data_IF_931457317071
#
_entry.id   IF_931457317071
#
_cell.length_a   1.000
_cell.length_b   1.000
_cell.length_c   1.000
_cell.angle_alpha   90.00
_cell.angle_beta   90.00
_cell.angle_gamma   90.00
#
_symmetry.space_group_name_H-M   'P 1'
#
loop_
_entity.id
_entity.type
_entity.pdbx_description
1 polymer ?
#
# COMPACT_ATOMS: atom_id res chain seq x y z
N UNK A 1 -45.81 -26.43 28.49
CA UNK A 1 -45.58 -25.38 27.96
C UNK A 1 -46.49 -24.48 27.11
N UNK A 2 -46.61 -23.56 27.46
CA UNK A 2 -48.31 -22.89 26.35
C UNK A 2 -48.14 -23.10 25.00
N UNK A 3 -49.14 -22.81 24.51
CA UNK A 3 -48.58 -22.78 22.44
C UNK A 3 -48.59 -21.19 22.57
N UNK A 4 -48.72 -20.22 23.51
CA UNK A 4 -48.37 -18.83 23.43
C UNK A 4 -46.76 -18.67 23.58
N UNK A 5 -45.97 -19.75 24.64
CA UNK A 5 -44.93 -19.65 24.66
C UNK A 5 -43.81 -20.32 23.65
N UNK A 6 -44.59 -21.26 22.81
CA UNK A 6 -44.21 -21.87 21.87
C UNK A 6 -43.50 -21.13 20.44
N UNK A 7 -45.04 -20.47 20.89
CA UNK A 7 -45.11 -19.56 19.49
C UNK A 7 -44.11 -18.39 18.98
N UNK A 8 -43.79 -17.87 20.42
CA UNK A 8 -42.62 -16.64 21.28
C UNK A 8 -41.19 -17.33 21.24
N UNK A 9 -40.95 -18.78 21.40
CA UNK A 9 -39.57 -19.20 21.44
C UNK A 9 -39.24 -19.26 19.85
N UNK A 10 -40.07 -19.87 18.99
CA UNK A 10 -40.11 -20.14 17.85
C UNK A 10 -39.90 -18.78 16.44
N UNK A 11 -40.67 -17.84 17.12
CA UNK A 11 -40.50 -16.45 16.63
C UNK A 11 -38.67 -15.87 17.22
N UNK A 12 -38.70 -15.99 18.15
CA UNK A 12 -37.34 -15.66 18.62
C UNK A 12 -36.27 -16.56 18.12
N UNK A 13 -35.82 -17.90 17.94
CA UNK A 13 -35.25 -18.80 17.21
C UNK A 13 -35.05 -18.04 15.42
N UNK A 14 -36.58 -17.91 15.00
CA UNK A 14 -36.22 -17.31 13.60
C UNK A 14 -35.71 -16.16 13.78
N UNK A 15 -36.43 -15.14 14.49
CA UNK A 15 -35.43 -13.87 14.61
C UNK A 15 -33.72 -13.78 15.01
N UNK A 16 -33.66 -14.92 15.37
CA UNK A 16 -32.20 -15.12 15.84
C UNK A 16 -31.26 -16.06 14.47
N UNK A 17 -32.00 -16.76 13.83
CA UNK A 17 -31.84 -17.00 12.71
C UNK A 17 -31.72 -16.55 11.41
N UNK A 18 -32.26 -15.21 11.28
CA UNK A 18 -32.51 -14.24 10.00
C UNK A 18 -30.97 -13.30 10.71
N UNK A 19 -30.95 -12.76 11.61
CA UNK A 19 -29.64 -12.22 12.22
C UNK A 19 -28.59 -12.71 12.25
N UNK A 20 -28.34 -14.15 12.04
CA UNK A 20 -27.18 -14.97 11.72
C UNK A 20 -27.40 -15.48 10.52
N UNK A 21 -28.25 -15.44 9.19
CA UNK A 21 -27.87 -15.65 8.14
C UNK A 21 -27.49 -14.02 7.05
N UNK A 22 -27.78 -13.26 8.00
CA UNK A 22 -27.26 -11.78 6.91
C UNK A 22 -25.42 -11.90 7.20
N UNK A 23 -25.34 -12.08 5.85
CA UNK A 23 -23.40 -11.60 5.99
C UNK A 23 -22.87 -10.35 6.76
N UNK A 24 -21.93 -10.66 7.53
CA UNK A 24 -20.89 -9.82 8.25
C UNK A 24 -20.10 -8.63 7.01
N UNK A 25 -20.76 -7.71 6.52
CA UNK A 25 -19.68 -6.33 5.74
C UNK A 25 -18.92 -6.01 6.76
N UNK A 26 -17.73 -6.32 6.45
CA UNK A 26 -16.12 -5.24 7.02
C UNK A 26 -15.78 -4.27 6.35
N UNK A 27 -15.31 -3.44 6.77
CA UNK A 27 -14.84 -2.10 5.96
C UNK A 27 -13.63 -1.78 6.24
N UNK A 28 -12.41 -1.84 4.74
CA UNK A 28 -11.42 -1.77 5.31
C UNK A 28 -11.17 -0.58 4.34
N UNK A 29 -9.65 0.10 5.08
CA UNK A 29 -9.36 1.46 4.49
C UNK A 29 -7.87 1.73 4.73
N UNK A 30 -7.05 2.49 3.84
CA UNK A 30 -5.81 3.07 3.67
C UNK A 30 -5.42 4.22 3.45
N UNK A 31 -4.66 5.13 3.92
CA UNK A 31 -4.80 6.56 4.31
C UNK A 31 -3.26 6.80 4.20
N UNK A 32 -2.68 7.45 3.41
CA UNK A 32 -1.55 8.70 3.74
C UNK A 32 -1.85 9.68 4.68
N UNK A 33 -1.22 9.58 5.80
CA UNK A 33 -1.26 10.41 6.89
C UNK A 33 -0.77 12.15 6.62
N UNK A 34 0.20 12.18 5.66
CA UNK A 34 0.94 13.27 5.69
C UNK A 34 2.04 13.70 6.65
N UNK A 35 3.38 13.04 6.89
CA UNK A 35 3.89 13.15 7.63
C UNK A 35 4.08 13.09 9.13
N UNK A 36 2.75 12.15 9.31
CA UNK A 36 2.16 12.17 11.01
C UNK A 36 3.20 12.06 11.60
N UNK A 37 3.88 12.44 12.69
CA UNK A 37 4.79 12.58 13.46
C UNK A 37 4.51 13.47 15.04
N UNK A 38 5.09 13.43 15.88
CA UNK A 38 5.00 13.98 17.43
C UNK A 38 4.40 15.47 16.84
N UNK A 39 4.79 16.16 16.20
CA UNK A 39 4.20 17.72 16.05
C UNK A 39 2.59 17.63 15.71
N UNK A 40 2.13 16.77 14.63
CA UNK A 40 0.92 16.34 14.02
C UNK A 40 0.22 15.79 15.33
N UNK A 41 0.70 15.00 16.31
CA UNK A 41 0.10 14.47 17.19
C UNK A 41 -0.55 15.21 18.06
N UNK A 42 -0.06 17.03 18.29
CA UNK A 42 -0.40 17.82 19.22
C UNK A 42 -1.12 18.51 18.70
N UNK A 43 -1.55 18.01 17.85
CA UNK A 43 -2.92 18.90 17.10
C UNK A 43 -3.98 18.52 17.29
N UNK A 44 -4.99 19.06 17.71
CA UNK A 44 -6.17 17.83 18.56
C UNK A 44 -7.04 18.51 17.42
N UNK A 45 -7.30 18.93 16.16
CA UNK A 45 -8.35 19.10 15.49
C UNK A 45 -8.02 17.56 14.31
N UNK A 46 -6.42 17.83 14.01
CA UNK A 46 -5.71 16.24 13.31
C UNK A 46 -6.07 15.47 13.65
N UNK A 47 -5.43 14.99 15.11
CA UNK A 47 -5.67 13.63 15.50
C UNK A 47 -7.34 13.35 16.26
N UNK A 48 -8.06 14.31 16.38
CA UNK A 48 -9.74 14.23 16.71
C UNK A 48 -10.15 13.70 14.97
N UNK A 49 -10.24 14.13 14.08
CA UNK A 49 -10.34 13.62 12.43
C UNK A 49 -9.55 12.58 12.65
N UNK A 50 -8.43 11.89 12.44
CA UNK A 50 -8.04 10.74 12.10
C UNK A 50 -8.38 9.58 12.57
N UNK A 51 -8.42 10.20 14.04
CA UNK A 51 -9.33 9.00 15.10
C UNK A 51 -10.58 8.67 14.52
N UNK A 52 -11.46 9.86 14.99
CA UNK A 52 -12.98 9.60 14.14
C UNK A 52 -13.17 8.86 12.71
N UNK A 53 -11.77 8.87 12.30
CA UNK A 53 -11.65 8.43 10.87
C UNK A 53 -11.18 7.00 10.94
N UNK A 54 -10.45 6.27 11.43
CA UNK A 54 -10.28 5.32 11.89
C UNK A 54 -11.31 4.27 12.19
N UNK A 55 -12.50 5.06 13.25
CA UNK A 55 -13.05 4.35 14.09
C UNK A 55 -14.09 3.77 13.00
N UNK A 56 -14.01 3.88 11.78
CA UNK A 56 -15.27 3.57 10.49
C UNK A 56 -14.96 2.21 10.18
N UNK A 57 -13.59 1.92 10.42
CA UNK A 57 -12.98 0.62 9.64
C UNK A 57 -12.59 -0.32 10.69
N UNK A 58 -12.87 -1.82 10.01
CA UNK A 58 -12.64 -3.11 10.47
C UNK A 58 -11.22 -3.12 10.64
N UNK A 59 -10.72 -2.76 9.81
CA UNK A 59 -9.13 -2.42 9.48
C UNK A 59 -8.66 -1.52 8.29
N UNK A 60 -7.80 -0.66 9.08
CA UNK A 60 -7.10 0.21 8.81
C UNK A 60 -5.65 0.57 8.33
N UNK A 61 -4.96 0.50 7.06
CA UNK A 61 -3.71 0.81 7.21
C UNK A 61 -3.28 2.43 7.24
N UNK A 62 -2.89 3.14 8.27
CA UNK A 62 -1.65 4.39 8.17
C UNK A 62 -0.72 4.41 7.37
N UNK A 63 -0.34 5.12 6.35
CA UNK A 63 1.26 5.33 6.22
C UNK A 63 1.56 6.85 6.25
N UNK A 64 2.73 6.65 6.02
CA UNK A 64 3.61 8.20 6.62
C UNK A 64 4.03 8.41 8.35
N UNK A 65 3.72 7.59 8.92
CA UNK A 65 3.94 7.62 10.30
C UNK A 65 5.65 7.87 10.42
N UNK A 66 5.94 8.88 10.64
CA UNK A 66 7.20 9.18 10.96
C UNK A 66 7.65 9.89 12.60
N UNK A 67 7.58 9.00 13.09
CA UNK A 67 8.89 9.25 14.99
C UNK A 67 9.28 8.08 14.93
N UNK A 68 10.35 9.07 15.52
CA UNK A 68 12.23 8.01 15.96
C UNK A 68 11.88 7.29 17.23
N UNK A 69 11.04 8.14 17.94
CA UNK A 69 10.46 7.69 19.62
C UNK A 69 9.95 6.62 19.34
N UNK A 70 8.87 5.92 18.38
CA UNK A 70 7.97 4.81 18.53
C UNK A 70 6.60 5.31 19.24
N UNK A 71 6.90 6.51 19.52
CA UNK A 71 5.27 6.73 20.79
C UNK A 71 4.35 6.67 19.82
N UNK A 72 4.03 7.46 18.59
CA UNK A 72 3.29 7.93 17.89
C UNK A 72 2.00 7.00 17.59
N UNK A 73 2.51 5.79 16.80
CA UNK A 73 1.24 4.74 17.12
C UNK A 73 0.13 4.51 18.15
N UNK A 74 1.29 3.88 19.44
CA UNK A 74 0.60 3.90 20.51
C UNK A 74 -0.23 4.85 20.82
N UNK A 75 -0.07 5.87 21.18
CA UNK A 75 -0.96 7.47 21.29
C UNK A 75 -2.14 7.82 20.32
N UNK A 76 -1.62 7.78 19.33
CA UNK A 76 -2.66 7.36 18.32
C UNK A 76 -3.56 5.96 18.24
N UNK A 77 -3.63 5.31 18.78
CA UNK A 77 -4.88 4.13 19.54
C UNK A 77 -5.28 4.35 20.73
N UNK A 78 -4.51 4.80 21.45
CA UNK A 78 -5.07 5.21 22.85
C UNK A 78 -6.35 6.52 22.20
N UNK A 79 -6.38 7.10 21.56
CA UNK A 79 -7.55 8.08 20.78
C UNK A 79 -8.17 7.42 20.24
N UNK A 80 -8.01 6.44 19.18
CA UNK A 80 -9.27 6.05 18.71
C UNK A 80 -10.03 5.34 19.72
N UNK A 81 -9.46 4.31 20.51
CA UNK A 81 -9.70 3.46 21.79
C UNK A 81 -10.78 4.58 22.63
N UNK A 82 -10.51 6.02 23.09
CA UNK A 82 -11.10 6.58 23.93
C UNK A 82 -12.21 7.03 23.26
N UNK A 83 -12.70 6.43 22.04
CA UNK A 83 -14.15 7.33 20.56
C UNK A 83 -15.19 5.86 20.67
N UNK A 84 -14.22 5.06 20.99
CA UNK A 84 -15.45 3.68 20.82
C UNK A 84 -14.67 2.53 21.66
N UNK A 85 -16.28 1.82 22.48
CA UNK A 85 -15.88 0.53 22.67
C UNK A 85 -15.93 -0.58 22.22
N UNK A 86 -15.45 -0.54 21.13
CA UNK A 86 -14.87 -1.99 19.99
C UNK A 86 -13.65 -2.66 20.64
N UNK A 87 -12.76 -1.59 20.81
CA UNK A 87 -11.25 -1.44 21.17
C UNK A 87 -10.69 -2.36 19.62
N UNK A 88 -9.72 -1.58 19.32
CA UNK A 88 -8.63 -1.42 18.25
C UNK A 88 -7.63 -1.91 19.12
N UNK A 89 -6.72 -2.88 17.81
CA UNK A 89 -5.24 -3.38 18.47
C UNK A 89 -4.49 -2.37 17.45
N UNK A 90 -3.18 -2.39 17.07
CA UNK A 90 -2.15 -2.10 16.13
C UNK A 90 -1.59 -3.28 16.16
N UNK A 91 -0.75 -3.19 14.59
CA UNK A 91 0.55 -3.69 14.62
C UNK A 91 1.18 -3.07 13.18
N UNK A 92 2.33 -2.80 13.78
CA UNK A 92 3.20 -1.93 12.93
C UNK A 92 4.66 -2.44 12.00
N UNK A 93 5.14 -1.81 11.45
CA UNK A 93 6.01 -2.06 10.79
C UNK A 93 7.55 -1.90 11.57
N UNK A 94 8.68 -1.83 10.86
CA UNK A 94 10.37 -1.59 11.15
C UNK A 94 9.90 -0.34 10.09
N UNK A 95 11.11 1.28 10.97
CA UNK A 95 11.30 2.11 10.58
C UNK A 95 11.60 1.79 8.81
N UNK A 96 11.08 1.65 7.64
CA UNK A 96 11.39 2.02 6.28
C UNK A 96 12.03 3.65 5.72
N UNK A 97 12.68 2.55 4.74
CA UNK A 97 13.12 4.30 3.94
C UNK A 97 14.51 3.88 3.28
N UNK A 98 15.57 4.76 2.48
CA UNK A 98 16.64 4.39 1.92
C UNK A 98 17.56 5.65 2.60
N UNK A 99 17.01 6.30 3.18
CA UNK A 99 17.06 8.05 3.68
C UNK A 99 17.05 7.61 5.15
N UNK A 100 18.01 8.72 5.96
CA UNK A 100 17.51 8.95 7.17
C UNK A 100 16.21 9.16 7.58
N UNK A 101 15.37 9.85 6.80
CA UNK A 101 13.79 10.09 6.97
C UNK A 101 13.16 8.76 7.26
N UNK A 102 12.92 8.42 7.75
CA UNK A 102 11.97 6.89 7.99
C UNK A 102 10.49 7.01 7.73
N UNK A 103 9.77 6.11 7.64
CA UNK A 103 8.37 5.44 7.76
C UNK A 103 7.60 4.34 7.85
N UNK A 104 7.05 4.37 8.92
CA UNK A 104 6.12 3.12 9.39
C UNK A 104 4.46 2.92 8.52
N UNK A 105 4.54 1.59 8.23
CA UNK A 105 3.33 1.69 7.96
C UNK A 105 2.26 0.86 9.08
N UNK A 106 1.17 1.00 9.64
CA UNK A 106 0.62 0.56 10.92
C UNK A 106 -1.08 0.25 10.28
N UNK A 107 -1.04 -0.95 10.73
CA UNK A 107 -2.67 -1.26 10.37
C UNK A 107 -3.04 -1.05 12.01
N UNK A 108 -4.34 -0.50 11.54
CA UNK A 108 -5.60 -0.38 12.85
C UNK A 108 -6.38 -1.45 13.29
N UNK A 109 -6.86 -2.00 13.81
CA UNK A 109 -7.92 -3.09 13.69
C UNK A 109 -8.60 -3.29 14.95
N UNK A 110 -10.06 -3.68 14.61
CA UNK A 110 -10.83 -3.88 15.73
C UNK A 110 -10.73 -5.43 15.97
N UNK A 111 -10.99 -5.80 17.56
CA UNK A 111 -10.22 -7.21 18.12
C UNK A 111 -11.46 -8.08 18.39
N UNK A 112 -12.90 -7.31 18.11
CA UNK A 112 -13.66 -8.02 17.93
C UNK A 112 -14.30 -8.50 17.10
N UNK A 113 -13.40 -8.29 15.42
CA UNK A 113 -13.74 -8.60 13.99
C UNK A 113 -12.67 -8.87 13.81
N UNK A 114 -11.49 -9.07 13.76
CA UNK A 114 -9.97 -9.56 13.38
C UNK A 114 -9.33 -9.76 14.37
N UNK A 115 -8.67 -11.07 13.92
CA UNK A 115 -7.89 -11.28 14.54
C UNK A 115 -6.61 -11.70 13.36
N UNK A 116 -5.33 -10.94 14.05
CA UNK A 116 -3.45 -10.96 13.39
C UNK A 116 -3.08 -12.41 13.42
N UNK A 117 -3.18 -13.30 12.72
CA UNK A 117 -2.59 -14.33 12.30
C UNK A 117 -1.23 -14.31 12.14
N UNK A 118 -0.59 -13.68 11.09
CA UNK A 118 1.18 -13.20 10.86
C UNK A 118 1.14 -12.34 10.44
N UNK A 119 2.27 -11.28 10.49
CA UNK A 119 2.75 -10.63 9.75
C UNK A 119 3.94 -10.72 9.37
N UNK A 120 4.47 -10.11 7.79
CA UNK A 120 6.14 -10.13 7.07
C UNK A 120 6.19 -8.79 7.08
N UNK A 121 7.41 -8.32 7.27
CA UNK A 121 8.10 -7.08 6.68
C UNK A 121 8.60 -7.45 5.24
N UNK A 122 8.54 -7.23 3.78
CA UNK A 122 8.79 -8.11 3.00
C UNK A 122 10.67 -7.65 2.94
N UNK A 123 11.15 -8.58 2.79
CA UNK A 123 12.66 -9.22 3.16
C UNK A 123 13.51 -9.75 1.87
N UNK A 124 12.13 -10.07 0.89
CA UNK A 124 12.43 -11.01 -0.28
C UNK A 124 12.86 -10.53 -1.53
N UNK A 125 12.80 -11.69 -2.64
CA UNK A 125 14.08 -11.63 -3.81
C UNK A 125 13.69 -9.51 -4.14
N UNK A 126 12.77 -9.00 -4.33
CA UNK A 126 12.57 -7.71 -4.79
C UNK A 126 13.03 -6.85 -3.43
N UNK A 127 12.94 -6.98 -2.36
CA UNK A 127 12.81 -5.91 -1.58
C UNK A 127 13.79 -4.60 -1.85
N UNK A 128 15.02 -4.81 -2.21
CA UNK A 128 15.64 -3.32 -2.60
C UNK A 128 15.10 -2.83 -3.78
N UNK A 129 14.03 -3.24 -4.24
CA UNK A 129 13.30 -2.50 -5.66
C UNK A 129 12.37 -1.11 -5.02
N UNK A 130 12.03 -1.49 -3.76
CA UNK A 130 11.38 -0.34 -2.61
C UNK A 130 12.06 0.16 -2.06
N UNK A 131 11.73 1.88 -1.73
CA UNK A 131 12.02 2.61 -0.77
C UNK A 131 11.92 2.05 0.40
N UNK A 132 10.46 2.01 0.65
CA UNK A 132 9.54 1.53 1.56
C UNK A 132 8.93 -0.21 0.90
N UNK A 133 9.89 -1.25 1.86
CA UNK A 133 9.28 -2.67 1.12
C UNK A 133 8.02 -3.08 1.88
N UNK A 134 7.27 -3.66 1.29
CA UNK A 134 5.64 -3.92 1.77
C UNK A 134 5.66 -4.46 2.76
N UNK A 135 4.67 -3.68 3.93
CA UNK A 135 4.06 -4.63 5.41
C UNK A 135 3.02 -5.26 4.94
N UNK A 136 3.30 -6.49 4.93
CA UNK A 136 2.38 -7.75 4.69
C UNK A 136 1.62 -8.26 5.91
N UNK A 137 0.36 -8.54 6.06
CA UNK A 137 -0.41 -9.22 7.55
C UNK A 137 -1.29 -10.19 7.09
N UNK A 138 -1.15 -10.74 7.52
CA UNK A 138 -2.63 -11.95 7.50
C UNK A 138 -3.10 -11.93 8.63
N UNK A 139 -4.76 -11.90 8.46
CA UNK A 139 -5.90 -11.71 9.28
C UNK A 139 -7.06 -12.53 9.40
N UNK A 140 -7.42 -13.04 10.10
CA UNK A 140 -8.73 -13.93 10.30
C UNK A 140 -9.88 -13.30 10.34
N UNK A 141 -11.03 -13.24 9.60
CA UNK A 141 -12.45 -12.61 9.61
C UNK A 141 -13.37 -13.55 10.00
N UNK A 142 -13.33 -14.23 11.33
CA UNK A 142 -13.68 -15.81 11.49
C UNK A 142 -13.22 -17.19 10.38
N UNK A 143 -14.08 -17.65 9.78
CA UNK A 143 -13.45 -18.61 8.66
C UNK A 143 -13.01 -18.21 7.84
N UNK A 144 -12.87 -17.05 7.46
CA UNK A 144 -12.32 -16.56 6.20
C UNK A 144 -10.67 -15.74 6.68
N UNK A 145 -9.90 -16.09 6.10
CA UNK A 145 -8.53 -15.69 5.83
C UNK A 145 -7.88 -14.31 5.03
N UNK A 146 -7.72 -13.16 5.12
CA UNK A 146 -7.10 -12.24 4.04
C UNK A 146 -5.75 -11.85 4.59
N UNK A 147 -5.13 -12.03 3.08
CA UNK A 147 -4.04 -10.99 3.40
C UNK A 147 -3.74 -9.15 2.71
N UNK A 148 -3.17 -8.92 3.79
CA UNK A 148 -3.30 -7.32 3.64
C UNK A 148 -1.86 -7.12 2.84
N UNK A 149 -1.84 -6.29 1.79
CA UNK A 149 -0.03 -5.91 1.62
C UNK A 149 -0.32 -4.33 1.38
N UNK A 150 0.46 -3.63 2.38
CA UNK A 150 0.67 -2.40 2.31
C UNK A 150 2.10 -1.68 1.32
N UNK A 151 1.65 -0.66 0.43
CA UNK A 151 2.49 -0.35 -0.25
C UNK A 151 2.28 1.61 -0.33
N UNK A 152 3.44 2.26 0.08
CA UNK A 152 3.99 3.44 0.31
C UNK A 152 4.49 3.79 -0.61
N UNK A 153 3.97 4.23 -2.33
CA UNK A 153 5.11 3.90 -3.46
C UNK A 153 5.88 5.38 -3.61
N UNK A 154 7.23 5.08 -3.87
CA UNK A 154 8.03 6.08 -3.73
C UNK A 154 7.97 6.99 -5.35
N UNK A 155 7.35 8.26 -5.09
CA UNK A 155 6.49 9.24 -6.43
C UNK A 155 7.57 8.92 -8.01
N UNK A 156 9.01 8.91 -7.62
CA UNK A 156 9.66 9.31 -8.79
C UNK A 156 9.59 7.34 -9.24
N UNK A 157 10.01 6.64 -8.72
CA UNK A 157 9.90 5.10 -8.82
C UNK A 157 8.39 4.39 -8.67
N UNK A 158 7.58 4.87 -8.96
CA UNK A 158 6.02 4.87 -8.15
C UNK A 158 5.52 3.37 -9.82
N UNK A 159 6.13 3.34 -11.13
CA UNK A 159 5.92 2.20 -11.84
C UNK A 159 6.74 1.16 -11.69
N UNK A 160 7.96 1.40 -11.43
CA UNK A 160 8.89 0.33 -10.64
C UNK A 160 8.57 -0.75 -9.43
N UNK A 161 8.24 0.27 -8.33
CA UNK A 161 7.75 0.03 -7.40
C UNK A 161 6.25 -0.82 -7.61
N UNK A 162 5.64 -0.41 -8.14
CA UNK A 162 3.97 -1.17 -8.55
C UNK A 162 4.55 -2.29 -8.90
N UNK A 163 5.19 -2.63 -10.35
CA UNK A 163 5.68 -3.38 -10.84
C UNK A 163 6.30 -4.41 -9.92
N UNK A 164 6.97 -4.00 -8.85
CA UNK A 164 7.95 -4.91 -7.97
C UNK A 164 6.55 -5.34 -6.90
N UNK A 165 5.48 -5.49 -7.34
CA UNK A 165 4.30 -5.57 -6.41
C UNK A 165 4.08 -7.57 -6.44
N UNK A 166 4.58 -7.62 -8.20
CA UNK A 166 4.30 -9.04 -8.64
C UNK A 166 5.23 -10.00 -7.79
N UNK A 167 6.20 -9.82 -7.40
CA UNK A 167 7.37 -10.56 -6.81
C UNK A 167 6.79 -10.89 -5.49
N UNK A 168 6.23 -9.96 -4.72
CA UNK A 168 5.69 -9.39 -3.01
C UNK A 168 4.34 -10.41 -3.57
N UNK A 169 3.50 -10.09 -3.85
CA UNK A 169 2.45 -11.56 -4.52
C UNK A 169 2.56 -12.64 -4.22
N UNK A 170 3.67 -13.23 -5.45
CA UNK A 170 3.73 -14.19 -5.95
C UNK A 170 4.48 -15.20 -4.54
N UNK A 171 5.34 -14.07 -3.48
CA UNK A 171 6.09 -15.00 -2.05
C UNK A 171 4.95 -15.09 -0.91
N UNK A 172 4.12 -14.23 -1.20
CA UNK A 172 3.12 -14.02 -0.40
C UNK A 172 2.32 -15.25 -0.02
N UNK A 173 1.35 -15.76 -1.85
CA UNK A 173 1.25 -16.93 -1.65
C UNK A 173 1.80 -17.94 -1.51
N UNK A 174 3.04 -18.03 -1.57
CA UNK A 174 4.07 -19.49 -1.16
C UNK A 174 4.06 -19.61 0.33
N UNK A 175 4.64 -18.58 1.10
CA UNK A 175 4.56 -18.18 2.65
C UNK A 175 3.28 -18.86 3.35
N UNK A 176 2.02 -18.20 2.73
CA UNK A 176 0.86 -18.23 3.75
C UNK A 176 -0.13 -19.31 2.80
N UNK A 177 -0.04 -19.90 1.43
CA UNK A 177 -1.00 -20.36 1.05
C UNK A 177 -1.80 -19.93 0.64
N UNK A 178 -2.14 -18.39 1.77
CA UNK A 178 -3.96 -18.11 1.21
C UNK A 178 -3.36 -16.87 -0.29
N UNK A 179 -5.07 -17.28 -0.92
CA UNK A 179 -4.90 -16.45 -2.31
C UNK A 179 -5.74 -14.98 -1.89
N UNK A 180 -6.58 -14.85 -1.10
CA UNK A 180 -7.44 -14.11 -0.94
C UNK A 180 -6.84 -12.93 -0.01
N UNK A 181 -6.09 -12.29 -1.30
CA UNK A 181 -4.94 -11.15 -0.83
C UNK A 181 -5.34 -9.77 -1.42
N UNK A 182 -5.27 -8.83 -1.07
CA UNK A 182 -5.76 -7.53 -0.87
C UNK A 182 -4.24 -6.23 -0.63
N UNK A 183 -3.90 -5.66 -1.89
CA UNK A 183 -3.20 -4.27 -1.90
C UNK A 183 -3.76 -3.52 -2.02
N UNK A 184 -3.06 -2.32 -0.95
CA UNK A 184 -3.26 -1.15 -0.46
C UNK A 184 -2.43 -0.35 -0.34
N UNK A 185 -3.01 1.43 -0.34
CA UNK A 185 -2.12 2.63 0.08
C UNK A 185 -1.63 3.42 -1.19
N UNK A 186 -1.18 4.37 -0.92
CA UNK A 186 -0.53 5.34 -1.32
C UNK A 186 0.10 5.20 -2.48
N UNK A 187 -0.17 4.41 -4.00
CA UNK A 187 0.60 3.94 -4.55
C UNK A 187 1.32 4.73 -5.73
N UNK A 188 1.09 6.39 -5.31
CA UNK A 188 1.63 7.41 -6.40
C UNK A 188 1.06 7.28 -7.85
N UNK A 189 -0.22 6.36 -7.66
CA UNK A 189 0.04 5.90 -9.40
C UNK A 189 -1.26 6.54 -10.58
N UNK A 190 -0.72 7.90 -10.29
CA UNK A 190 -1.49 8.97 -11.36
C UNK A 190 -0.73 9.50 -11.72
N UNK A 191 -1.20 11.08 -12.77
CA UNK A 191 -0.62 12.11 -12.57
C UNK A 191 0.78 12.32 -13.05
N UNK A 192 1.58 13.26 -12.79
CA UNK A 192 2.93 13.48 -13.20
C UNK A 192 3.98 12.36 -12.84
N UNK A 193 3.60 10.99 -12.73
CA UNK A 193 4.11 9.97 -12.04
C UNK A 193 3.89 8.61 -13.06
N UNK A 194 2.72 8.66 -12.95
CA UNK A 194 1.61 7.43 -13.94
C UNK A 194 1.09 8.28 -14.92
N UNK A 195 1.05 8.56 -15.90
CA UNK A 195 0.64 9.18 -17.12
C UNK A 195 -0.19 8.18 -17.62
N UNK A 196 -1.60 8.41 -18.66
CA UNK A 196 -2.08 7.89 -19.45
C UNK A 196 -1.87 6.91 -20.28
N UNK A 197 -0.55 7.50 -21.10
CA UNK A 197 0.10 6.41 -21.50
C UNK A 197 1.04 5.49 -20.91
N UNK A 198 1.23 5.04 -19.37
CA UNK A 198 1.75 3.95 -18.80
C UNK A 198 1.13 2.80 -18.98
N UNK A 199 -0.37 3.27 -19.09
CA UNK A 199 -1.84 2.10 -18.82
C UNK A 199 -1.47 1.42 -19.49
N UNK A 200 -1.07 1.61 -21.07
CA UNK A 200 -1.62 0.78 -22.34
C UNK A 200 0.00 0.33 -22.32
N UNK A 201 -0.32 -1.22 -22.91
CA UNK A 201 0.41 -1.62 -23.21
C UNK A 201 0.88 -1.60 -24.47
N UNK A 202 2.77 -1.27 -25.14
CA UNK A 202 3.31 -1.11 -26.40
C UNK A 202 2.55 -2.00 -27.38
N UNK A 203 2.06 -0.60 -28.44
CA UNK A 203 1.47 -1.39 -29.40
C UNK A 203 2.95 -2.58 -30.31
N UNK A 204 2.62 -3.48 -30.71
CA UNK A 204 3.37 -4.38 -31.42
C UNK A 204 3.66 -3.66 -33.08
N UNK A 205 4.46 -3.77 -33.25
CA UNK A 205 4.95 -3.42 -34.23
C UNK A 205 4.73 -4.51 -35.21
N UNK A 206 3.55 -4.69 -36.11
CA UNK A 206 3.17 -5.42 -37.22
C UNK A 206 3.62 -4.54 -38.92
N UNK A 207 4.93 -4.60 -38.87
CA UNK A 207 4.99 -4.12 -40.06
C UNK A 207 6.69 -4.82 -40.13
N UNK A 208 7.29 -5.61 -40.52
CA UNK A 208 7.71 -6.05 -41.06
C UNK A 208 7.39 -7.09 -42.25
N UNK A 209 7.04 -6.01 -42.89
CA UNK A 209 6.88 -6.57 -45.35
C UNK A 209 8.42 -6.89 -45.19
N UNK A 210 7.77 -8.39 -45.85
CA UNK A 210 8.62 -9.48 -46.43
C UNK A 210 8.46 -8.29 -47.40
N UNK A 211 10.17 -8.00 -47.86
CA UNK A 211 10.56 -7.53 -49.19
C UNK A 211 11.32 -8.71 -49.88
N UNK A 212 11.09 -9.76 -50.47
CA UNK A 212 11.20 -10.78 -51.05
C UNK A 212 11.73 -10.02 -52.84
N UNK A 213 12.85 -9.31 -52.72
CA UNK A 213 13.60 -8.60 -53.69
C UNK A 213 14.35 -9.86 -54.77
N UNK A 214 13.99 -10.16 -55.69
CA UNK A 214 14.89 -11.03 -56.33
C UNK A 214 15.86 -10.56 -56.99
N UNK A 215 17.47 -11.41 -57.19
CA UNK A 215 18.66 -12.03 -57.72
C UNK A 215 18.36 -10.93 -59.12
N UNK A 216 19.76 -10.09 -59.25
CA UNK A 216 21.07 -10.32 -60.19
C UNK A 216 22.03 -10.61 -59.85
N UNK A 217 23.29 -11.43 -60.38
CA UNK A 217 24.44 -11.76 -60.35
C UNK A 217 25.04 -10.68 -60.94
N UNK A 218 26.47 -10.22 -60.61
CA UNK A 218 27.58 -9.57 -61.33
C UNK A 218 28.75 -9.85 -60.64
N UNK A 219 29.46 -10.23 -61.43
CA UNK A 219 30.69 -10.89 -61.14
C UNK A 219 31.60 -10.23 -60.14
N UNK A 220 32.67 -10.67 -59.62
CA UNK A 220 34.42 -10.37 -59.45
C UNK A 220 34.97 -9.06 -59.25
N UNK A 221 35.60 -8.62 -58.51
CA UNK A 221 36.96 -8.20 -58.73
C UNK A 221 37.22 -7.62 -57.42
N UNK A 222 38.66 -8.22 -57.22
CA UNK A 222 39.40 -8.43 -56.08
C UNK A 222 40.04 -8.27 -54.98
N UNK A 223 40.30 -9.62 -54.76
CA UNK A 223 41.17 -9.68 -53.52
C UNK A 223 42.39 -8.69 -53.28
N UNK A 224 42.84 -8.44 -52.27
CA UNK A 224 44.03 -8.19 -51.41
C UNK A 224 44.18 -6.87 -50.58
N UNK A 225 44.28 -7.09 -49.58
CA UNK A 225 45.59 -6.64 -48.54
C UNK A 225 45.48 -7.41 -47.81
N UNK A 226 46.29 -7.92 -47.09
CA UNK A 226 46.41 -8.51 -45.38
C UNK A 226 46.88 -7.35 -44.81
N UNK A 227 47.16 -7.13 -43.45
CA UNK A 227 48.34 -7.25 -42.56
C UNK A 227 47.72 -6.88 -40.81
N UNK A 228 47.29 -7.86 -40.02
CA UNK A 228 48.36 -8.28 -38.92
C UNK A 228 48.89 -7.66 -38.10
N UNK A 229 48.49 -7.98 -36.85
CA UNK A 229 49.51 -8.70 -35.95
C UNK A 229 48.66 -9.22 -34.51
N UNK A 230 48.81 -10.10 -34.15
CA UNK A 230 48.53 -11.23 -33.09
C UNK A 230 48.77 -10.59 -31.46
N UNK A 231 47.87 -11.62 -30.62
CA UNK A 231 48.91 -11.11 -29.29
C UNK A 231 50.14 -12.08 -28.23
N UNK A 232 50.18 -12.00 -27.35
CA UNK A 232 50.88 -12.54 -26.73
C UNK A 232 50.63 -12.70 -25.19
N UNK A 233 50.83 -13.73 -24.65
CA UNK A 233 49.93 -14.41 -23.51
C UNK A 233 51.30 -14.09 -22.37
N UNK A 234 50.57 -14.21 -20.89
CA UNK A 234 51.39 -14.66 -19.78
C UNK A 234 52.56 -14.37 -19.06
N UNK A 235 52.44 -14.68 -17.81
CA UNK A 235 53.22 -14.63 -16.76
C UNK A 235 53.59 -14.15 -15.24
N UNK A 236 52.50 -14.26 -14.28
CA UNK A 236 53.10 -15.57 -13.13
C UNK A 236 53.80 -14.94 -12.35
N UNK A 237 53.43 -14.63 -10.75
CA UNK A 237 54.02 -13.61 -9.40
C UNK A 237 55.31 -14.09 -8.82
N UNK A 238 55.81 -13.21 -7.83
CA UNK A 238 55.21 -13.97 -6.68
C UNK A 238 55.22 -12.62 -5.69
N UNK A 239 54.95 -12.92 -4.30
CA UNK A 239 54.34 -12.18 -3.30
C UNK A 239 55.72 -11.96 -2.39
N UNK A 240 55.82 -10.80 -1.29
CA UNK A 240 56.70 -10.65 -0.62
C UNK A 240 56.46 -10.04 0.46
N UNK A 241 56.17 -10.81 1.74
CA UNK A 241 56.35 -9.95 3.14
C UNK A 241 56.65 -9.43 3.57
N UNK A 242 57.05 -7.82 4.53
CA UNK A 242 57.72 -7.63 5.93
C UNK A 242 56.86 -6.49 6.66
N UNK A 243 56.97 -7.11 7.94
CA UNK A 243 56.54 -6.42 8.96
C UNK A 243 57.57 -4.98 9.22
N UNK A 244 56.93 -3.86 9.59
CA UNK A 244 57.61 -3.58 11.55
C UNK A 244 57.12 -1.70 11.31
N UNK A 245 57.27 -2.15 12.54
CA UNK A 245 56.42 -0.86 13.69
C UNK A 245 57.62 0.42 13.92
N UNK A 246 56.73 1.29 14.07
CA UNK A 246 57.03 2.67 15.05
C UNK A 246 55.95 3.97 14.84
N UNK A 247 55.87 4.02 15.53
CA UNK A 247 55.02 6.40 16.26
C UNK A 247 56.45 6.26 16.55
N UNK A 248 56.02 7.97 16.42
CA UNK A 248 56.65 8.92 17.31
C UNK A 248 55.68 10.17 16.44
N UNK A 249 55.53 10.99 17.98
CA UNK A 249 55.00 11.86 17.67
C UNK A 249 55.54 13.39 16.97
N UNK A 250 54.79 14.50 16.58
CA UNK A 250 55.43 15.45 16.74
C UNK A 250 54.85 16.84 15.76
N UNK A 251 54.38 18.14 16.68
CA UNK A 251 53.04 18.98 15.81
C UNK A 251 54.03 19.98 15.20
N UNK A 252 53.13 20.49 14.60
CA UNK A 252 53.24 22.51 13.92
C UNK A 252 54.36 22.09 12.69
N UNK A 253 53.83 22.62 11.64
CA UNK A 253 54.45 24.20 11.16
C UNK A 253 53.49 23.84 9.96
N UNK A 254 53.28 25.44 9.57
CA UNK A 254 52.55 25.85 8.42
C UNK A 254 53.41 26.30 7.18
N UNK A 255 53.15 25.37 6.19
CA UNK A 255 53.73 26.49 4.85
C UNK A 255 52.59 26.05 4.01
N UNK A 256 52.73 27.41 2.87
CA UNK A 256 51.47 27.80 2.01
C UNK A 256 52.39 26.77 0.91
N UNK A 257 51.40 25.66 -0.02
CA UNK A 257 52.05 25.05 -1.36
C UNK A 257 50.54 25.68 -2.35
N UNK A 258 51.38 25.88 -3.71
CA UNK A 258 50.12 26.44 -4.64
C UNK A 258 49.21 25.94 -5.38
N UNK A 259 48.34 26.86 -4.97
CA UNK A 259 46.93 25.92 -6.07
C UNK A 259 47.26 25.71 -7.05
N UNK A 260 47.09 24.44 -7.03
CA UNK A 260 46.57 23.34 -8.35
C UNK A 260 45.51 23.27 -8.84
N UNK A 261 44.79 24.13 -9.94
CA UNK A 261 43.44 23.73 -10.71
C UNK A 261 43.12 22.44 -10.88
N UNK A 262 42.60 21.87 -10.21
CA UNK A 262 41.95 20.68 -10.33
C UNK A 262 40.83 20.60 -11.14
N UNK A 263 40.48 19.80 -12.57
CA UNK A 263 39.69 20.11 -13.41
C UNK A 263 39.10 18.80 -12.54
N UNK A 264 38.17 19.66 -12.30
CA UNK A 264 36.64 18.67 -11.71
C UNK A 264 36.07 18.31 -13.09
N UNK A 265 36.90 16.62 -13.14
CA UNK A 265 36.19 15.61 -14.00
C UNK A 265 34.76 15.32 -13.48
N UNK A 266 34.05 16.44 -13.81
CA UNK A 266 32.26 15.98 -13.92
C UNK A 266 31.89 14.20 -14.16
N UNK A 267 31.78 13.59 -12.93
CA UNK A 267 31.51 12.10 -13.22
C UNK A 267 30.21 12.35 -13.07
N UNK A 268 29.54 12.21 -14.49
CA UNK A 268 27.96 12.07 -14.39
C UNK A 268 27.43 10.89 -13.93
N UNK A 269 26.77 11.29 -12.54
CA UNK A 269 25.85 10.30 -11.89
C UNK A 269 24.86 10.77 -12.50
N UNK A 270 24.40 10.66 -14.05
CA UNK A 270 23.26 10.87 -14.24
C UNK A 270 23.05 9.26 -14.45
N UNK A 271 22.30 8.10 -13.59
CA UNK A 271 21.10 7.14 -13.96
C UNK A 271 20.09 7.47 -14.14
N UNK A 272 19.32 8.60 -14.37
CA UNK A 272 18.38 8.85 -14.61
C UNK A 272 17.66 7.65 -15.87
N UNK A 273 17.13 6.89 -15.06
CA UNK A 273 16.70 5.45 -16.18
C UNK A 273 15.32 6.63 -17.07
N UNK A 274 15.31 6.59 -18.01
CA UNK A 274 14.48 7.27 -18.74
C UNK A 274 12.74 6.53 -18.64
N UNK A 275 12.39 7.01 -17.50
CA UNK A 275 10.99 6.27 -17.15
C UNK A 275 10.19 6.83 -18.62
N UNK A 276 10.35 7.06 -19.34
CA UNK A 276 9.46 7.72 -20.33
C UNK A 276 8.76 6.49 -21.16
N UNK A 277 8.89 5.36 -20.83
CA UNK A 277 8.95 4.09 -22.15
C UNK A 277 8.54 2.76 -21.13
N UNK A 278 7.76 3.17 -19.60
CA UNK A 278 7.58 1.85 -18.69
C UNK A 278 6.32 1.90 -18.63
N UNK A 279 5.50 0.44 -19.12
CA UNK A 279 4.23 0.67 -18.59
C UNK A 279 4.13 -0.12 -16.97
N UNK A 280 2.56 0.31 -16.74
CA UNK A 280 2.48 -0.42 -15.21
C UNK A 280 1.52 -1.76 -15.51
N UNK A 281 3.20 -2.86 -15.74
CA UNK A 281 2.74 -4.50 -16.34
C UNK A 281 1.88 -4.63 -15.11
N UNK A 282 1.66 -4.32 -13.67
CA UNK A 282 0.65 -5.11 -13.00
C UNK A 282 -0.40 -4.75 -12.59
N UNK A 283 -0.94 -3.81 -13.87
CA UNK A 283 -2.48 -3.23 -13.98
C UNK A 283 -2.97 -4.50 -15.00
N UNK A 284 -1.91 -5.13 -16.13
CA UNK A 284 -2.04 -6.31 -16.44
C UNK A 284 -2.21 -7.60 -16.34
N UNK A 285 -1.60 -7.80 -14.91
CA UNK A 285 -2.01 -9.19 -14.28
C UNK A 285 -3.91 -9.37 -14.02
N UNK A 286 -3.84 -10.35 -14.69
CA UNK A 286 -5.40 -10.72 -14.99
C UNK A 286 -5.73 -11.65 -13.35
N UNK A 287 -4.61 -12.15 -12.63
CA UNK A 287 -5.03 -12.08 -11.14
C UNK A 287 -5.34 -11.19 -10.20
N UNK A 288 -4.96 -10.12 -11.19
CA UNK A 288 -5.44 -8.80 -10.14
C UNK A 288 -6.36 -7.80 -10.32
N UNK A 289 -7.42 -7.56 -9.44
CA UNK A 289 -8.46 -6.70 -10.24
C UNK A 289 -8.15 -5.16 -9.08
N UNK A 290 -8.03 -4.15 -10.01
CA UNK A 290 -7.61 -2.78 -9.63
C UNK A 290 -9.02 -2.23 -9.17
N UNK A 291 -9.28 -1.64 -7.72
CA UNK A 291 -10.87 -1.73 -7.53
C UNK A 291 -10.92 0.20 -7.57
N UNK A 292 -10.13 0.90 -7.04
CA UNK A 292 -9.90 2.28 -7.43
C UNK A 292 -9.51 2.51 -9.23
N UNK A 293 -10.54 3.10 -9.66
CA UNK A 293 -10.38 3.25 -11.16
C UNK A 293 -8.95 4.42 -11.27
N UNK A 294 -8.33 4.38 -11.99
CA UNK A 294 -7.53 5.77 -12.52
C UNK A 294 -8.82 7.06 -12.73
N UNK A 295 -9.98 7.08 -13.00
CA UNK A 295 -10.59 8.52 -13.09
C UNK A 295 -10.73 9.05 -11.51
N UNK A 296 -10.82 8.45 -10.42
CA UNK A 296 -11.02 8.79 -9.17
C UNK A 296 -9.79 9.33 -8.61
N UNK A 297 -10.42 10.61 -7.87
CA UNK A 297 -9.40 11.37 -6.91
C UNK A 297 -9.67 11.17 -5.63
N UNK A 298 -8.64 10.96 -5.35
CA UNK A 298 -8.13 10.67 -4.37
C UNK A 298 -6.65 11.78 -3.21
N UNK A 299 -6.93 13.02 -3.85
CA UNK A 299 -6.11 13.42 -2.70
C UNK A 299 -7.18 14.99 -2.67
N UNK A 300 -7.15 15.18 -1.20
CA UNK A 300 -8.24 16.66 -0.73
C UNK A 300 -7.01 17.75 -1.29
N UNK A 301 -6.44 18.14 -2.25
CA UNK A 301 -5.61 19.56 -2.58
C UNK A 301 -6.77 19.79 -3.61
N UNK A 302 -6.96 21.03 -3.52
CA UNK A 302 -7.80 21.65 -4.98
C UNK A 302 -7.07 22.18 -5.97
N UNK A 303 -5.94 21.07 -6.09
CA UNK A 303 -4.96 21.95 -7.28
C UNK A 303 -4.58 20.51 -7.82
N UNK A 304 -5.23 19.19 -7.46
CA UNK A 304 -4.80 17.82 -8.10
C UNK A 304 -6.03 17.43 -8.20
N UNK A 305 -6.05 16.03 -8.94
CA UNK A 305 -7.53 15.40 -9.28
C UNK A 305 -6.54 13.71 -9.71
N UNK A 306 -6.18 13.39 -8.91
CA UNK A 306 -5.01 12.13 -9.07
C UNK A 306 -6.02 11.41 -7.99
N UNK A 307 -5.61 9.70 -8.91
CA UNK A 307 -5.95 8.53 -8.39
C UNK A 307 -4.83 7.98 -7.55
N UNK A 308 -3.79 8.45 -7.20
CA UNK A 308 -2.81 7.92 -5.98
C UNK A 308 -2.78 6.82 -5.33
N UNK A 309 -3.55 6.87 -4.52
CA UNK A 309 -4.25 5.76 -3.47
C UNK A 309 -5.28 4.71 -4.28
N UNK A 310 -4.77 3.18 -4.03
CA UNK A 310 -5.25 2.45 -4.71
C UNK A 310 -5.31 1.28 -3.77
N UNK A 311 -6.69 0.69 -3.95
CA UNK A 311 -7.03 -1.16 -3.43
C UNK A 311 -7.02 -2.09 -4.62
N UNK A 312 -6.41 -2.59 -4.45
CA UNK A 312 -5.82 -4.15 -5.51
C UNK A 312 -6.90 -5.20 -5.13
N UNK A 313 -7.68 -6.11 -5.70
CA UNK A 313 -7.91 -7.40 -5.14
C UNK A 313 -7.27 -8.64 -6.00
N UNK A 314 -7.01 -9.47 -5.10
CA UNK A 314 -6.72 -10.87 -6.32
C UNK A 314 -7.92 -11.38 -6.73
N UNK A 315 -7.93 -12.35 -7.57
CA UNK A 315 -9.12 -12.85 -8.09
C UNK A 315 -9.96 -13.83 -7.16
N UNK A 316 -8.99 -14.26 -6.26
CA UNK A 316 -9.67 -15.14 -4.76
C UNK A 316 -10.68 -14.28 -3.69
N UNK A 317 -9.95 -12.96 -3.80
CA UNK A 317 -10.88 -12.17 -2.91
C UNK A 317 -11.99 -11.70 -3.45
N UNK A 318 -12.36 -11.37 -4.73
CA UNK A 318 -12.40 -10.58 -5.32
C UNK A 318 -13.92 -11.12 -4.94
N UNK A 319 -14.82 -12.70 -4.44
CA UNK A 319 -15.79 -12.87 -4.17
C UNK A 319 -16.21 -12.24 -2.63
N UNK A 320 -15.61 -12.30 -2.28
CA UNK A 320 -15.86 -11.36 -0.94
C UNK A 320 -15.78 -9.71 -0.95
N UNK A 321 -15.49 -9.25 -2.35
CA UNK A 321 -15.98 -7.58 -2.70
C UNK A 321 -17.04 -7.49 -3.10
N UNK A 322 -17.20 -6.84 -1.37
CA UNK A 322 -19.12 -5.82 -2.21
C UNK A 322 -18.69 -4.84 -3.60
N UNK A 323 -19.87 -5.15 -4.34
CA UNK A 323 -19.83 -4.97 -5.19
C UNK A 323 -19.73 -2.77 -5.52
N UNK A 324 -19.05 -2.29 -6.01
CA UNK A 324 -19.30 -0.74 -6.11
C UNK A 324 -18.67 -0.26 -4.69
N UNK A 325 -18.66 -0.49 -3.63
CA UNK A 325 -18.32 -0.54 -1.87
C UNK A 325 -16.89 0.27 -2.57
N UNK A 326 -15.79 0.13 -3.36
CA UNK A 326 -14.66 0.81 -3.59
C UNK A 326 -14.79 2.02 -3.66
N UNK A 327 -14.11 2.84 -2.80
CA UNK A 327 -14.30 4.71 -3.18
C UNK A 327 -13.03 4.98 -2.27
N UNK A 328 -13.03 6.72 -2.61
CA UNK A 328 -12.88 7.13 -1.40
C UNK A 328 -13.12 7.54 -0.51
N UNK A 329 -13.18 7.60 0.68
CA UNK A 329 -13.84 8.55 1.59
C UNK A 329 -13.68 10.20 1.89
N UNK A 330 -14.60 10.63 1.71
CA UNK A 330 -14.56 11.88 1.80
C UNK A 330 -14.99 12.89 3.05
N UNK A 331 -14.02 12.48 4.25
CA UNK A 331 -14.40 13.08 4.98
C UNK A 331 -14.57 14.34 5.55
N UNK A 332 -14.05 15.11 4.85
CA UNK A 332 -14.79 16.85 5.38
C UNK A 332 -15.92 16.57 5.18
N UNK A 333 -17.17 16.20 3.70
CA UNK A 333 -18.60 16.66 4.01
C UNK A 333 -19.11 15.21 4.92
N UNK A 334 -18.30 14.19 6.01
CA UNK A 334 -18.90 13.33 6.40
C UNK A 334 -19.48 13.84 7.93
N UNK A 335 -17.67 14.46 8.46
CA UNK A 335 -17.59 14.71 10.06
C UNK A 335 -17.97 16.19 10.00
N UNK A 336 -18.29 17.11 9.07
CA UNK A 336 -17.92 18.53 9.03
C UNK A 336 -19.28 19.52 8.11
N UNK A 337 -19.86 18.74 7.76
CA UNK A 337 -21.07 19.13 6.97
C UNK A 337 -22.00 19.66 7.69
N UNK A 338 -23.09 21.04 7.47
CA UNK A 338 -23.60 21.39 7.85
C UNK A 338 -24.87 21.01 8.00
N UNK A 339 -26.01 20.22 8.46
CA UNK A 339 -27.50 19.83 8.29
C UNK A 339 -28.38 20.85 7.14
N UNK A 340 -28.05 21.43 6.54
CA UNK A 340 -28.10 22.35 5.77
C UNK A 340 -27.80 22.05 3.83
N UNK A 341 -26.93 21.02 4.29
CA UNK A 341 -26.14 20.98 3.14
C UNK A 341 -26.72 19.63 2.28
N UNK A 342 -26.85 19.92 0.83
CA UNK A 342 -26.98 18.44 0.10
C UNK A 342 -25.76 17.61 -0.62
N UNK A 343 -25.72 16.38 0.13
CA UNK A 343 -24.23 16.06 0.30
C UNK A 343 -24.51 15.02 -1.19
N UNK A 344 -23.76 16.38 -2.36
CA UNK A 344 -23.01 16.40 -3.27
C UNK A 344 -21.77 15.50 -3.08
N UNK A 345 -21.32 14.45 -4.13
CA UNK A 345 -19.86 13.95 -4.07
C UNK A 345 -18.58 15.42 -4.00
N UNK A 346 -17.30 14.80 -3.49
CA UNK A 346 -16.61 15.72 -3.27
C UNK A 346 -15.72 16.16 -4.74
N UNK A 347 -15.70 17.74 -4.80
CA UNK A 347 -15.61 17.94 -6.05
C UNK A 347 -14.68 19.26 -5.71
N UNK A 348 -13.57 20.40 -5.98
CA UNK A 348 -12.78 21.15 -5.71
C UNK A 348 -13.92 22.39 -5.60
N UNK A 349 -14.44 22.60 -6.88
CA UNK A 349 -15.66 23.76 -6.81
C UNK A 349 -17.25 23.50 -6.31
N UNK A 350 -17.26 22.28 -6.12
CA UNK A 350 -18.66 22.20 -5.14
C UNK A 350 -17.94 21.57 -3.80
N UNK A 351 -17.16 21.93 -3.10
CA UNK A 351 -16.56 21.08 -1.82
C UNK A 351 -17.61 21.75 -0.67
N UNK A 352 -18.39 20.66 -0.92
CA UNK A 352 -19.61 20.68 0.33
C UNK A 352 -20.19 22.39 0.85
N UNK A 353 -20.65 22.89 0.13
CA UNK A 353 -20.93 24.82 0.09
C UNK A 353 -21.27 25.50 1.10
N UNK A 354 -21.19 24.80 2.56
CA UNK A 354 -20.49 25.41 3.93
C UNK A 354 -19.94 23.91 4.87
N UNK A 355 -18.78 23.95 4.71
CA UNK A 355 -17.75 22.83 5.99
C UNK A 355 -17.60 23.91 7.30
N UNK A 356 -17.60 23.22 7.73
CA UNK A 356 -16.72 23.79 8.99
C UNK A 356 -14.94 23.78 9.53
N UNK A 357 -14.78 23.39 8.56
CA UNK A 357 -13.33 23.16 7.87
C UNK A 357 -12.87 24.24 6.40
N UNK A 358 -11.92 24.90 6.69
CA UNK A 358 -11.32 25.40 5.62
C UNK A 358 -10.08 24.66 4.95
N UNK A 359 -9.89 25.53 3.96
CA UNK A 359 -8.23 24.21 2.74
C UNK A 359 -7.18 24.18 3.60
N UNK A 360 -7.07 24.56 4.37
CA UNK A 360 -5.49 24.93 5.02
C UNK A 360 -6.04 23.62 6.62
N UNK A 361 -7.58 23.77 7.03
CA UNK A 361 -6.99 22.26 8.10
C UNK A 361 -7.61 21.33 7.53
N UNK A 362 -8.14 21.19 5.96
CA UNK A 362 -8.12 20.21 5.14
C UNK A 362 -6.63 19.34 4.85
N UNK A 363 -5.91 20.26 4.29
CA UNK A 363 -4.60 19.91 3.95
C UNK A 363 -3.98 19.52 5.63
N UNK A 364 -3.94 20.36 6.75
CA UNK A 364 -3.08 20.39 7.50
C UNK A 364 -3.70 18.88 8.37
N UNK A 365 -4.74 18.09 8.13
CA UNK A 365 -5.05 16.70 8.31
C UNK A 365 -4.09 15.56 7.41
N UNK A 366 -4.62 15.65 6.15
CA UNK A 366 -4.20 15.18 5.19
C UNK A 366 -4.25 15.41 3.48
N UNK A 367 -3.16 15.67 2.70
CA UNK A 367 -3.11 15.93 1.49
C UNK A 367 -3.46 14.95 0.64
N UNK A 368 -3.83 13.80 1.47
CA UNK A 368 -4.52 12.49 0.42
C UNK A 368 -6.23 12.44 1.33
N UNK A 369 -7.29 11.33 0.64
CA UNK A 369 -8.13 10.76 1.46
C UNK A 369 -7.95 9.42 1.00
N UNK A 370 -8.41 8.79 2.65
CA UNK A 370 -8.76 7.13 2.48
C UNK A 370 -9.26 6.91 1.35
N UNK A 371 -8.97 5.52 1.00
CA UNK A 371 -9.79 4.88 0.28
C UNK A 371 -9.92 3.92 1.00
N UNK A 372 -11.58 3.36 0.81
CA UNK A 372 -11.88 2.39 1.17
C UNK A 372 -12.82 0.89 0.36
N UNK A 373 -12.92 -0.33 1.07
CA UNK A 373 -13.32 -0.97 0.23
C UNK A 373 -14.36 -1.75 1.37
N UNK A 374 -15.71 -2.09 0.70
CA UNK A 374 -15.72 -3.58 1.70
C UNK A 374 -15.97 -4.86 1.43
N UNK A 375 -15.81 -5.91 2.33
CA UNK A 375 -16.40 -6.98 2.21
C UNK A 375 -17.24 -8.25 2.70
N UNK A 376 -18.07 -8.82 2.30
CA UNK A 376 -18.94 -9.73 2.98
C UNK A 376 -18.27 -11.10 2.94
N UNK A 377 -18.59 -11.47 4.41
CA UNK A 377 -17.65 -12.62 4.72
C UNK A 377 -18.91 -13.77 5.24
N UNK A 378 -19.36 -14.39 4.50
CA UNK A 378 -21.18 -14.88 4.51
C UNK A 378 -20.33 -16.10 6.17
N UNK A 379 -21.38 -16.19 6.57
CA UNK A 379 -21.28 -16.64 8.40
C UNK A 379 -21.29 -18.57 7.54
N UNK A 380 -20.29 -19.33 8.04
CA UNK A 380 -20.39 -20.70 7.92
C UNK A 380 -21.57 -21.46 8.94
N UNK A 381 -21.93 -22.16 7.85
CA UNK A 381 -23.69 -22.72 8.17
C UNK A 381 -22.98 -23.71 9.46
N UNK A 382 -22.21 -24.14 9.69
CA UNK A 382 -21.54 -24.65 10.76
C UNK A 382 -21.45 -23.76 12.07
N UNK A 383 -20.94 -22.91 11.84
CA UNK A 383 -20.92 -21.77 13.16
C UNK A 383 -22.11 -21.03 13.48
N UNK A 384 -23.14 -20.69 12.09
CA UNK A 384 -24.67 -20.16 12.59
C UNK A 384 -25.20 -21.13 13.30
N UNK A 385 -25.13 -22.91 13.18
CA UNK A 385 -25.94 -24.14 13.50
C UNK A 385 -25.26 -24.17 15.20
N UNK A 386 -23.91 -24.05 15.47
CA UNK A 386 -23.39 -23.90 16.76
C UNK A 386 -23.64 -23.07 17.50
N UNK A 387 -23.60 -21.39 17.23
CA UNK A 387 -24.07 -20.07 17.79
C UNK A 387 -25.63 -20.56 17.93
N UNK A 388 -26.55 -20.86 17.20
CA UNK A 388 -27.60 -21.45 17.56
C UNK A 388 -28.60 -21.90 18.10
N UNK A 389 -27.25 -23.07 18.84
CA UNK A 389 -27.40 -24.25 20.23
C UNK A 389 -26.97 -23.58 21.22
N UNK A 390 -25.82 -22.79 21.22
CA UNK A 390 -25.32 -21.54 22.68
C UNK A 390 -26.50 -20.55 23.25
N UNK A 391 -27.10 -20.10 21.85
CA UNK A 391 -28.97 -19.48 22.24
C UNK A 391 -29.79 -20.19 23.18
N UNK A 392 -30.02 -21.47 22.40
CA UNK A 392 -31.23 -21.89 22.54
C UNK A 392 -30.73 -22.60 24.09
N UNK A 393 -29.33 -22.93 24.56
CA UNK A 393 -28.98 -23.03 26.07
C UNK A 393 -28.89 -22.49 26.77
N UNK A 394 -28.49 -21.22 26.44
CA UNK A 394 -28.20 -20.22 27.63
C UNK A 394 -30.27 -19.70 27.61
N UNK A 395 -30.78 -19.53 26.99
CA UNK A 395 -32.41 -19.15 27.13
C UNK A 395 -33.33 -20.44 27.90
N UNK A 396 -32.74 -21.75 27.39
CA UNK A 396 -32.79 -22.52 28.87
C UNK A 396 -32.76 -22.57 29.92
N UNK A 397 -31.54 -21.91 30.19
CA UNK A 397 -31.32 -21.99 31.55
C UNK A 397 -32.29 -20.97 32.07
N UNK A 398 -31.96 -19.46 31.75
CA UNK A 398 -32.98 -18.77 31.71
C UNK A 398 -34.44 -18.86 32.16
N UNK A 399 -35.40 -19.87 31.37
CA UNK A 399 -36.69 -20.13 31.47
C UNK A 399 -36.68 -21.09 32.44
N UNK A 400 -35.49 -22.10 32.89
CA UNK A 400 -35.58 -23.36 34.35
C UNK A 400 -35.43 -22.43 35.56
N UNK A 401 -34.95 -20.86 35.37
CA UNK A 401 -35.13 -20.06 36.56
C UNK A 401 -36.15 -19.36 36.89
#
# INVERSE_FOLDING_TARGET
MSIQTLVLLLGLLLLAFVQHSSGYEFTFGAMNLNVFGVTKLNDSLVTSTISTIITRYDVFLAQEIRDISGSTPSRLLSMVNNLTSAGYELVASDHLGKSSSKEQYVYFYRKDRAVLIDQWQYDGIAARNFERPPFCVLMSFGHEKVVFIGLHAKPAAAIFEINSLKYVYDEVLQRWGESNIMIMGDLNADCQYVRKKHWHLPKSDSSSTEDEGVFTDSESSRAKRRSRRKPKNLAHAPIGYDEDDHGYSGDDEASERPKKRRVKQKRSDDNTVNHSNFTVLLYHDTRLHWLIETSVDTTTSISTCCAFDRIIASTSAMRLVVPNSAKPYYYPCDIYSSETSTKKPWHPDNACEKLKLDLADISRISDHFPVEVKLDIKPNLADSVFNLAKSLFAIRILINI
#
